data_IF_585120875747
#
_entry.id   IF_585120875747
#
_cell.length_a   1.000
_cell.length_b   1.000
_cell.length_c   1.000
_cell.angle_alpha   90.00
_cell.angle_beta   90.00
_cell.angle_gamma   90.00
#
_symmetry.space_group_name_H-M   'P 1'
#
loop_
_entity.id
_entity.type
_entity.pdbx_description
1 polymer ?
#
# COMPACT_ATOMS: atom_id res chain seq x y z
N UNK A 1 0.80 -6.30 0.07
CA UNK A 1 1.67 -6.01 -1.18
C UNK A 1 0.35 -5.42 -1.74
N UNK A 2 0.55 -4.95 -3.08
CA UNK A 2 -0.46 -3.97 -3.63
C UNK A 2 0.55 -4.33 -5.57
N UNK A 3 -0.54 -4.45 -6.53
CA UNK A 3 0.14 -4.48 -7.93
C UNK A 3 -0.92 -3.47 -8.77
N UNK A 4 -0.19 -2.70 -9.87
CA UNK A 4 -1.24 -1.64 -10.67
C UNK A 4 -1.03 -2.44 -11.86
N UNK A 5 -2.30 -2.08 -12.46
CA UNK A 5 -2.48 -2.39 -14.28
C UNK A 5 -2.86 -1.39 -14.82
N UNK A 6 -1.56 -1.24 -16.07
CA UNK A 6 -2.42 -0.42 -17.26
C UNK A 6 -3.50 -0.71 -17.48
N UNK A 7 -4.26 0.76 -18.72
CA UNK A 7 -5.40 0.00 -19.22
C UNK A 7 -5.61 -1.36 -19.74
N UNK A 8 -4.41 -1.65 -20.46
CA UNK A 8 -4.42 -2.69 -21.13
C UNK A 8 -4.00 -4.02 -20.88
N UNK A 9 -3.87 -3.94 -19.04
CA UNK A 9 -3.48 -5.07 -18.14
C UNK A 9 -1.70 -5.29 -18.07
N UNK A 10 -0.62 -4.43 -18.73
CA UNK A 10 0.61 -3.98 -18.41
C UNK A 10 0.95 -4.09 -17.15
N UNK A 11 1.98 -4.36 -16.67
CA UNK A 11 2.40 -4.22 -15.36
C UNK A 11 3.37 -2.65 -15.41
N UNK A 12 3.14 -1.93 -14.38
CA UNK A 12 3.25 -0.40 -14.09
C UNK A 12 4.68 -0.57 -13.13
N UNK A 13 6.17 -0.68 -13.56
CA UNK A 13 7.40 -0.58 -12.86
C UNK A 13 7.65 0.21 -12.60
N UNK A 14 7.16 2.02 -12.73
CA UNK A 14 7.96 2.89 -12.84
C UNK A 14 7.12 3.86 -11.42
N UNK A 15 6.79 3.28 -10.54
CA UNK A 15 5.88 3.98 -9.91
C UNK A 15 6.30 4.39 -8.25
N UNK A 16 6.39 5.39 -7.72
CA UNK A 16 6.29 5.65 -6.56
C UNK A 16 5.21 4.91 -5.45
N UNK A 17 4.87 4.11 -4.54
CA UNK A 17 3.95 3.91 -4.22
C UNK A 17 4.41 4.15 -2.08
N UNK A 18 3.31 4.33 -1.59
CA UNK A 18 3.56 4.30 -0.76
C UNK A 18 2.24 3.71 0.66
N UNK A 19 2.48 3.39 1.77
CA UNK A 19 1.43 3.16 2.93
C UNK A 19 1.27 3.81 3.92
N UNK A 20 0.08 4.27 4.21
CA UNK A 20 -0.31 5.13 5.74
C UNK A 20 -1.17 3.79 6.34
N UNK A 21 -0.75 2.98 7.53
CA UNK A 21 -1.51 1.86 8.05
C UNK A 21 -1.82 3.05 9.02
N UNK A 22 -3.00 3.06 9.74
CA UNK A 22 -3.91 3.11 11.42
C UNK A 22 -4.15 1.62 11.82
N UNK A 23 -3.64 1.68 13.00
CA UNK A 23 -3.53 0.19 14.04
C UNK A 23 -4.91 0.22 14.59
N UNK A 24 -5.39 -0.71 15.02
CA UNK A 24 -6.66 -1.15 16.49
C UNK A 24 -6.52 0.35 17.25
N UNK A 25 -5.53 0.94 17.98
CA UNK A 25 -5.24 1.48 19.07
C UNK A 25 -5.65 3.04 18.44
N UNK A 26 -5.10 3.27 16.84
CA UNK A 26 -5.50 4.87 16.39
C UNK A 26 -3.83 4.92 15.42
N UNK A 27 -2.51 3.89 16.58
CA UNK A 27 -1.30 4.40 16.12
C UNK A 27 -1.25 4.78 14.45
N UNK A 28 -0.35 4.86 14.08
CA UNK A 28 -0.30 5.80 13.20
C UNK A 28 1.37 5.29 12.26
N UNK A 29 1.23 4.55 11.15
CA UNK A 29 2.81 3.82 10.27
C UNK A 29 2.85 4.00 8.94
N UNK A 30 3.96 4.52 8.20
CA UNK A 30 3.95 5.05 7.07
C UNK A 30 5.54 4.11 6.36
N UNK A 31 5.10 3.70 5.25
CA UNK A 31 6.40 3.06 4.72
C UNK A 31 6.40 3.57 3.08
N UNK A 32 7.64 3.44 2.44
CA UNK A 32 7.48 4.07 1.25
C UNK A 32 7.56 2.33 0.78
N UNK A 33 6.76 2.01 -0.57
CA UNK A 33 7.33 0.60 -1.05
C UNK A 33 8.14 0.28 -1.58
N UNK A 34 9.04 -0.83 -1.56
CA UNK A 34 10.21 -1.02 -2.97
C UNK A 34 8.87 -1.93 -4.17
N UNK A 35 9.51 -1.45 -5.07
CA UNK A 35 9.23 -2.45 -6.55
C UNK A 35 9.78 -4.02 -6.09
N UNK A 36 8.91 -4.88 -6.00
CA UNK A 36 9.42 -6.33 -6.78
C UNK A 36 8.85 -6.63 -7.92
N UNK A 37 8.61 -8.03 -8.23
CA UNK A 37 8.40 -8.56 -9.28
C UNK A 37 7.29 -8.21 -9.48
N UNK A 38 6.46 -7.23 -10.20
CA UNK A 38 4.98 -7.10 -10.60
C UNK A 38 4.37 -6.67 -9.62
N UNK A 39 4.64 -6.31 -8.51
CA UNK A 39 4.00 -5.49 -7.40
C UNK A 39 4.69 -4.49 -6.47
N UNK A 40 3.84 -3.82 -5.63
CA UNK A 40 4.98 -3.00 -4.81
C UNK A 40 4.62 -3.54 -3.07
N UNK A 41 5.97 -3.62 -2.08
CA UNK A 41 5.60 -4.23 -0.96
C UNK A 41 6.77 -3.17 -0.50
N UNK A 42 5.67 -2.93 1.15
CA UNK A 42 6.53 -2.83 2.69
C UNK A 42 6.51 -3.20 3.79
N UNK A 43 7.38 -3.44 4.76
CA UNK A 43 7.52 -4.07 5.71
C UNK A 43 6.85 -3.20 6.56
N UNK A 44 5.30 -3.41 7.42
CA UNK A 44 4.77 -2.72 7.98
C UNK A 44 4.48 -3.65 9.32
N UNK A 45 4.47 -3.00 10.61
CA UNK A 45 4.11 -3.80 12.27
C UNK A 45 2.09 -4.18 11.69
N UNK A 46 2.28 -5.27 12.20
CA UNK A 46 0.84 -5.65 12.53
C UNK A 46 0.58 -6.65 13.43
N UNK A 47 1.94 -6.75 14.84
CA UNK A 47 2.02 -7.28 16.16
C UNK A 47 0.51 -7.47 16.70
N UNK A 48 0.05 -6.38 17.18
CA UNK A 48 -1.59 -5.85 17.86
C UNK A 48 -2.75 -6.28 16.59
N UNK A 49 -3.05 -7.82 17.52
CA UNK A 49 -4.67 -8.08 17.14
C UNK A 49 -5.64 -6.91 16.67
N UNK A 50 -6.47 -6.48 15.63
CA UNK A 50 -7.53 -5.65 15.88
C UNK A 50 -8.08 -5.44 14.48
N UNK A 51 -8.17 -4.50 13.79
CA UNK A 51 -8.66 -3.78 12.50
C UNK A 51 -7.84 -2.35 12.20
N UNK A 52 -7.06 -2.60 11.13
CA UNK A 52 -6.41 -1.66 10.43
C UNK A 52 -6.70 -1.22 9.46
N UNK A 53 -6.55 0.00 8.90
CA UNK A 53 -6.97 1.20 8.32
C UNK A 53 -5.87 1.15 7.01
N UNK A 54 -5.60 0.81 6.04
CA UNK A 54 -4.17 0.98 5.45
C UNK A 54 -4.88 1.59 4.35
N UNK A 55 -4.07 2.80 3.65
CA UNK A 55 -4.45 4.08 3.00
C UNK A 55 -3.16 3.93 1.58
N UNK A 56 -3.16 3.57 0.26
CA UNK A 56 -2.39 3.50 -0.25
C UNK A 56 -2.57 4.70 -0.81
N UNK A 57 -0.92 5.10 -1.54
CA UNK A 57 -0.93 5.76 -2.47
C UNK A 57 0.26 5.83 -3.39
N UNK A 58 -0.31 5.69 -4.96
CA UNK A 58 0.85 5.51 -5.82
C UNK A 58 0.79 6.84 -6.90
N UNK A 59 1.92 6.83 -7.08
CA UNK A 59 2.40 8.00 -8.36
C UNK A 59 2.91 7.84 -9.45
N UNK A 60 2.53 7.47 -10.60
CA UNK A 60 3.34 6.86 -11.69
C UNK A 60 3.08 8.34 -12.51
N UNK A 61 4.31 8.95 -12.68
CA UNK A 61 4.46 10.14 -13.42
C UNK A 61 3.70 11.58 -13.00
N UNK A 62 2.62 12.25 -13.58
CA UNK A 62 1.98 13.07 -13.09
C UNK A 62 0.67 12.48 -12.20
N UNK A 63 -0.08 10.93 -12.85
CA UNK A 63 -0.89 10.46 -12.36
C UNK A 63 -0.84 10.16 -10.56
N UNK A 64 -1.84 10.20 -10.20
CA UNK A 64 -1.67 10.09 -8.45
C UNK A 64 -2.97 8.94 -8.73
N UNK A 65 -2.78 7.77 -7.93
CA UNK A 65 -3.74 6.67 -7.43
C UNK A 65 -3.87 6.89 -5.87
N UNK A 66 -5.04 6.54 -5.52
CA UNK A 66 -5.24 6.70 -3.94
C UNK A 66 -6.50 5.11 -3.40
N UNK A 67 -6.22 4.63 -2.81
CA UNK A 67 -6.76 2.89 -2.07
C UNK A 67 -7.21 3.56 -0.85
N UNK A 68 -7.96 2.72 0.04
CA UNK A 68 -8.09 2.72 1.12
C UNK A 68 -9.18 1.16 1.32
N UNK A 69 -8.44 0.35 2.38
CA UNK A 69 -9.35 -0.77 2.97
C UNK A 69 -8.68 -1.31 4.10
N UNK A 70 -9.43 -2.09 4.89
CA UNK A 70 -9.51 -2.31 5.83
C UNK A 70 -8.85 -3.93 5.99
N UNK A 71 -7.76 -4.34 7.20
CA UNK A 71 -7.44 -5.35 7.23
C UNK A 71 -7.60 -5.47 8.92
N UNK A 72 -8.44 -7.17 9.00
CA UNK A 72 -8.03 -7.82 10.44
C UNK A 72 -7.17 -8.94 10.79
N UNK A 73 -6.37 -8.57 12.08
CA UNK A 73 -5.60 -9.31 12.73
C UNK A 73 -6.06 -10.16 13.54
N UNK A 74 -6.33 -11.29 13.18
CA UNK A 74 -6.89 -12.27 14.75
C UNK A 74 -5.99 -12.64 15.56
#
# INVERSE_FOLDING_TARGET
MVSFKGPEGTDLEQGKVGFLVTGPDGSKQKGMAMGMKNAYGADMDFSQKGIYTIKTKAVFGDKKLFDQFNYEVK
#
